data_IF_714580801458
#
_entry.id   IF_714580801458
#
_cell.length_a   1.000
_cell.length_b   1.000
_cell.length_c   1.000
_cell.angle_alpha   90.00
_cell.angle_beta   90.00
_cell.angle_gamma   90.00
#
_symmetry.space_group_name_H-M   'P 1'
#
loop_
_entity.id
_entity.type
_entity.pdbx_description
1 polymer ?
#
# COMPACT_ATOMS: atom_id res chain seq x y z
N UNK A 1 -18.30 -37.00 20.36
CA UNK A 1 -17.70 -35.85 19.06
C UNK A 1 -17.78 -34.89 19.56
N UNK A 2 -18.80 -33.92 20.22
CA UNK A 2 -18.95 -32.71 20.59
C UNK A 2 -17.92 -31.79 21.54
N UNK A 3 -17.71 -32.64 22.32
CA UNK A 3 -17.01 -32.13 23.24
C UNK A 3 -15.17 -31.64 22.60
N UNK A 4 -14.76 -33.00 21.70
CA UNK A 4 -13.31 -32.07 20.94
C UNK A 4 -13.61 -30.92 20.38
N UNK A 5 -14.81 -31.03 19.36
CA UNK A 5 -14.94 -29.87 18.83
C UNK A 5 -15.31 -28.42 19.41
N UNK A 6 -16.16 -28.42 20.33
CA UNK A 6 -15.69 -27.29 21.68
C UNK A 6 -14.58 -26.64 21.81
N UNK A 7 -13.72 -28.11 22.00
CA UNK A 7 -12.12 -27.75 22.76
C UNK A 7 -11.31 -27.49 21.72
N UNK A 8 -11.43 -27.64 20.40
CA UNK A 8 -10.99 -26.94 18.69
C UNK A 8 -11.41 -26.08 19.02
N UNK A 9 -12.15 -25.58 18.83
CA UNK A 9 -13.13 -24.07 18.62
C UNK A 9 -11.94 -22.51 19.93
N UNK A 10 -11.98 -23.41 21.13
CA UNK A 10 -11.47 -22.70 22.18
C UNK A 10 -9.58 -22.61 21.59
N UNK A 11 -9.53 -23.83 21.23
CA UNK A 11 -7.95 -23.41 20.94
C UNK A 11 -7.24 -22.50 19.67
N UNK A 12 -8.49 -22.48 19.04
CA UNK A 12 -8.57 -21.70 17.80
C UNK A 12 -8.36 -19.92 18.05
N UNK A 13 -9.76 -20.00 19.02
CA UNK A 13 -9.41 -18.92 19.30
C UNK A 13 -8.45 -17.68 20.11
N UNK A 14 -7.95 -18.86 21.24
CA UNK A 14 -6.70 -18.51 22.07
C UNK A 14 -5.93 -18.18 21.06
N UNK A 15 -5.37 -18.87 20.34
CA UNK A 15 -4.70 -18.69 19.15
C UNK A 15 -4.50 -17.61 18.77
N UNK A 16 -5.95 -16.94 17.92
CA UNK A 16 -6.00 -15.82 17.08
C UNK A 16 -5.70 -14.58 18.05
N UNK A 17 -6.36 -14.80 19.61
CA UNK A 17 -5.83 -13.07 20.27
C UNK A 17 -4.44 -13.34 20.62
N UNK A 18 -3.99 -14.57 20.49
CA UNK A 18 -2.15 -14.69 20.64
C UNK A 18 -1.74 -13.68 19.65
N UNK A 19 -2.03 -14.03 18.41
CA UNK A 19 -1.45 -13.73 17.24
C UNK A 19 -1.48 -12.07 16.70
N UNK A 20 -3.09 -11.51 17.57
CA UNK A 20 -3.34 -10.23 17.33
C UNK A 20 -2.40 -9.51 18.40
N UNK A 21 -2.26 -9.64 19.34
CA UNK A 21 -1.32 -9.77 20.40
C UNK A 21 -0.11 -9.47 20.06
N UNK A 22 0.36 -10.49 19.67
CA UNK A 22 1.81 -10.21 19.46
C UNK A 22 2.17 -9.45 17.94
N UNK A 23 0.87 -9.31 17.00
CA UNK A 23 1.35 -8.87 15.77
C UNK A 23 0.71 -6.89 16.29
N UNK A 24 0.39 -6.78 17.15
CA UNK A 24 0.37 -5.52 18.06
C UNK A 24 1.50 -4.86 18.85
N UNK A 25 1.92 -5.53 19.81
CA UNK A 25 3.28 -5.63 19.96
C UNK A 25 4.33 -4.93 18.85
N UNK A 26 4.43 -6.10 17.89
CA UNK A 26 5.25 -5.73 16.77
C UNK A 26 5.15 -4.65 15.92
N UNK A 27 4.00 -4.40 15.80
CA UNK A 27 3.78 -2.98 15.23
C UNK A 27 3.93 -1.45 15.81
N UNK A 28 3.65 -1.66 17.20
CA UNK A 28 4.28 -0.39 17.78
C UNK A 28 5.48 -0.44 18.35
N UNK A 29 6.13 -1.47 18.01
CA UNK A 29 8.01 -1.94 18.36
C UNK A 29 8.23 -1.09 16.77
N UNK A 30 8.18 -1.67 15.99
CA UNK A 30 8.76 -1.63 14.70
C UNK A 30 9.57 -0.45 14.60
N UNK A 31 9.23 0.77 14.50
CA UNK A 31 9.56 2.40 14.24
C UNK A 31 10.72 2.41 15.00
N UNK A 32 11.24 2.01 16.59
CA UNK A 32 12.57 1.74 16.86
C UNK A 32 13.38 0.89 16.84
N UNK A 33 12.67 -0.40 15.75
CA UNK A 33 13.77 -1.63 15.69
C UNK A 33 13.99 -1.74 13.88
N UNK A 34 14.36 -0.75 13.21
CA UNK A 34 14.11 -0.60 12.20
C UNK A 34 15.42 -1.35 11.33
N UNK A 35 16.50 -1.72 11.71
CA UNK A 35 17.24 -2.75 11.11
C UNK A 35 17.25 -4.15 11.38
N UNK A 36 16.37 -4.28 12.76
CA UNK A 36 15.19 -5.68 12.66
C UNK A 36 14.11 -5.99 11.75
N UNK A 37 13.64 -4.91 11.22
CA UNK A 37 12.65 -4.54 10.53
C UNK A 37 12.80 -5.06 9.24
N UNK A 38 13.96 -4.55 8.70
CA UNK A 38 14.88 -4.55 7.94
C UNK A 38 15.75 -5.91 7.09
N UNK A 39 16.50 -6.54 7.85
CA UNK A 39 16.56 -8.33 7.68
C UNK A 39 15.78 -8.78 8.47
N UNK A 40 15.00 -9.16 8.97
CA UNK A 40 13.93 -9.99 9.45
C UNK A 40 12.57 -10.01 8.93
N UNK A 41 11.77 -9.12 8.68
CA UNK A 41 10.98 -8.70 7.27
C UNK A 41 10.91 -8.01 6.11
N UNK A 42 11.58 -6.99 6.09
CA UNK A 42 11.10 -6.36 4.69
C UNK A 42 12.26 -7.18 3.56
N UNK A 43 13.13 -7.68 3.68
CA UNK A 43 14.30 -8.12 2.97
C UNK A 43 14.19 -9.53 2.81
N UNK A 44 13.32 -10.49 3.85
CA UNK A 44 13.10 -11.95 4.05
C UNK A 44 11.56 -11.97 3.71
N UNK A 45 11.18 -12.10 4.75
CA UNK A 45 9.41 -12.86 4.80
C UNK A 45 8.59 -11.81 4.16
N UNK A 46 8.87 -10.68 3.65
CA UNK A 46 8.10 -9.82 2.77
C UNK A 46 8.27 -9.61 1.70
N UNK A 47 9.68 -9.88 0.66
CA UNK A 47 10.00 -10.83 -0.50
C UNK A 47 9.00 -12.01 -0.62
N UNK A 48 8.88 -12.62 -0.01
CA UNK A 48 8.39 -14.03 0.05
C UNK A 48 6.43 -13.70 -0.18
N UNK A 49 6.02 -12.66 0.61
CA UNK A 49 4.90 -12.17 0.54
C UNK A 49 4.68 -12.05 -0.48
N UNK A 50 5.17 -10.63 -0.90
CA UNK A 50 4.70 -9.61 -2.08
C UNK A 50 5.12 -9.98 -3.05
N UNK A 51 5.79 -10.51 -3.39
CA UNK A 51 5.86 -11.52 -5.46
C UNK A 51 5.06 -12.30 -5.66
N UNK A 52 4.43 -13.61 -4.67
CA UNK A 52 3.07 -14.11 -4.91
C UNK A 52 1.72 -13.18 -5.11
N UNK A 53 1.65 -12.49 -4.13
CA UNK A 53 0.27 -11.48 -4.23
C UNK A 53 0.22 -10.28 -5.30
N UNK A 54 1.88 -9.77 -5.43
CA UNK A 54 1.81 -8.82 -6.84
C UNK A 54 1.44 -9.94 -8.23
N UNK A 55 2.04 -10.64 -8.02
CA UNK A 55 1.60 -11.74 -9.63
C UNK A 55 0.46 -12.35 -9.76
N UNK A 56 -0.25 -12.74 -8.28
CA UNK A 56 -1.74 -13.14 -8.32
C UNK A 56 -2.37 -12.08 -8.43
N UNK A 57 -2.21 -10.80 -7.84
CA UNK A 57 -2.90 -9.61 -8.33
C UNK A 57 -2.93 -9.33 -10.00
N UNK A 58 -1.59 -9.24 -10.35
CA UNK A 58 -1.29 -9.03 -11.59
C UNK A 58 -1.97 -9.58 -12.84
N UNK A 59 -2.53 -10.73 -12.90
CA UNK A 59 -3.79 -11.67 -13.41
C UNK A 59 -4.94 -10.85 -13.64
N UNK A 60 -5.20 -9.98 -13.04
CA UNK A 60 -5.86 -8.74 -13.37
C UNK A 60 -5.76 -7.63 -13.75
N UNK A 61 -6.29 -7.20 -14.70
CA UNK A 61 -6.59 -6.22 -16.05
C UNK A 61 -6.22 -4.41 -15.33
N UNK A 62 -7.00 -4.26 -13.64
CA UNK A 62 -7.30 -3.72 -13.08
C UNK A 62 -6.71 -3.63 -11.76
N UNK A 63 -6.68 -2.84 -11.09
CA UNK A 63 -6.34 -2.65 -9.84
C UNK A 63 -7.18 -3.00 -8.61
N UNK A 64 -6.80 -4.13 -8.00
CA UNK A 64 -8.27 -5.08 -6.96
C UNK A 64 -8.33 -4.57 -6.36
N UNK A 65 -6.79 -3.37 -5.50
CA UNK A 65 -7.17 -2.23 -4.80
C UNK A 65 -7.98 -1.28 -4.58
N UNK A 66 -8.01 -1.09 -6.08
CA UNK A 66 -9.40 0.39 -5.91
C UNK A 66 -10.38 -0.59 -5.82
N UNK A 67 -10.92 -1.66 -5.87
CA UNK A 67 -12.41 -1.94 -6.11
C UNK A 67 -12.62 -2.57 -5.11
N UNK A 68 -11.86 -2.65 -4.06
CA UNK A 68 -12.03 -3.05 -2.44
C UNK A 68 -12.21 -1.93 -1.62
N UNK A 69 -11.40 -0.88 -1.96
CA UNK A 69 -11.95 0.54 -1.19
C UNK A 69 -13.17 1.25 -1.72
N UNK A 70 -13.15 1.09 -3.42
CA UNK A 70 -14.51 1.77 -3.57
C UNK A 70 -16.14 0.75 -3.16
N UNK A 71 -15.83 -0.45 -2.72
CA UNK A 71 -16.94 -1.52 -2.55
C UNK A 71 -16.99 -1.32 -1.12
N UNK A 72 -15.96 -0.87 -0.40
CA UNK A 72 -15.53 -0.62 1.03
C UNK A 72 -16.67 0.73 1.48
N UNK A 73 -16.15 1.55 0.35
CA UNK A 73 -16.83 3.03 0.90
C UNK A 73 -18.46 3.11 0.66
N UNK A 74 -18.98 2.29 -0.76
CA UNK A 74 -20.34 1.70 -0.77
C UNK A 74 -21.13 1.15 0.69
N UNK A 75 -20.48 0.14 0.96
CA UNK A 75 -20.53 -0.63 2.18
C UNK A 75 -20.78 0.14 3.26
N UNK A 76 -19.86 0.98 3.59
CA UNK A 76 -19.79 1.89 4.63
C UNK A 76 -20.72 3.34 4.61
N UNK A 77 -21.41 3.41 3.40
CA UNK A 77 -22.18 4.62 3.54
C UNK A 77 -23.81 3.35 3.30
N UNK A 78 -23.36 2.21 2.76
CA UNK A 78 -24.97 1.65 2.64
C UNK A 78 -25.05 1.55 5.05
N UNK A 79 -24.16 1.03 5.04
CA UNK A 79 -24.29 0.43 6.67
C UNK A 79 -24.59 2.19 7.76
N UNK A 80 -23.97 3.03 6.92
CA UNK A 80 -24.57 4.70 7.71
C UNK A 80 -26.12 5.24 7.58
N UNK A 81 -26.70 4.93 6.09
CA UNK A 81 -27.66 5.15 5.85
C UNK A 81 -28.54 4.04 6.44
N UNK A 82 -28.72 3.00 6.51
CA UNK A 82 -29.14 2.31 7.54
C UNK A 82 -29.82 2.50 8.61
N UNK A 83 -28.36 2.67 9.65
CA UNK A 83 -28.06 3.03 11.08
C UNK A 83 -29.04 4.32 10.81
N UNK A 84 -28.55 5.58 10.26
CA UNK A 84 -29.91 6.75 10.27
C UNK A 84 -31.20 6.27 10.26
N UNK A 85 -31.26 5.72 9.65
CA UNK A 85 -32.86 5.06 9.26
C UNK A 85 -33.39 4.24 10.46
N UNK A 86 -32.69 3.56 11.16
CA UNK A 86 -33.09 2.90 12.27
C UNK A 86 -32.79 3.66 13.37
N UNK A 87 -31.92 4.87 13.78
CA UNK A 87 -31.92 6.02 14.83
C UNK A 87 -33.22 6.62 14.68
N UNK A 88 -33.59 6.92 13.56
CA UNK A 88 -34.93 7.91 13.18
C UNK A 88 -36.54 7.18 13.39
N UNK A 89 -36.47 6.08 13.02
CA UNK A 89 -37.79 5.11 13.19
C UNK A 89 -37.63 4.03 14.31
N UNK A 90 -36.79 4.04 15.23
CA UNK A 90 -36.37 2.90 16.33
C UNK A 90 -34.89 3.08 17.14
N UNK A 91 -34.99 4.14 17.59
CA UNK A 91 -33.90 4.63 18.47
C UNK A 91 -33.26 3.75 19.92
N UNK A 92 -34.20 2.76 20.44
CA UNK A 92 -33.33 1.82 21.49
C UNK A 92 -32.98 0.92 20.48
N UNK A 93 -33.56 0.40 19.58
CA UNK A 93 -33.26 -0.80 19.05
C UNK A 93 -31.88 -0.38 18.09
N UNK A 94 -31.77 1.08 17.48
CA UNK A 94 -30.27 1.44 17.31
C UNK A 94 -29.17 1.18 18.31
N UNK A 95 -29.83 1.87 19.21
CA UNK A 95 -28.22 1.48 20.75
C UNK A 95 -28.27 0.53 21.30
N UNK A 96 -29.03 -0.20 21.31
CA UNK A 96 -29.01 -1.79 20.90
C UNK A 96 -27.88 -2.76 19.95
N UNK A 97 -28.58 -2.22 18.91
CA UNK A 97 -27.33 -2.46 18.20
C UNK A 97 -26.05 -2.21 17.90
N UNK A 98 -25.89 -0.97 18.50
CA UNK A 98 -24.46 -0.28 18.08
C UNK A 98 -23.63 -1.31 19.68
N UNK A 99 -24.48 -1.46 21.12
CA UNK A 99 -23.70 -2.38 22.14
C UNK A 99 -23.04 -3.55 21.41
N UNK A 100 -24.00 -4.03 21.47
CA UNK A 100 -23.73 -5.64 20.35
C UNK A 100 -23.09 -5.92 19.34
N UNK A 101 -22.74 -4.64 18.30
CA UNK A 101 -22.03 -4.67 17.51
C UNK A 101 -20.44 -4.15 17.40
N UNK A 102 -20.48 -3.29 18.39
CA UNK A 102 -19.35 -2.65 18.53
C UNK A 102 -18.01 -3.24 19.23
N UNK A 103 -18.47 -3.81 20.04
CA UNK A 103 -16.62 -5.63 20.26
C UNK A 103 -16.55 -6.00 19.05
N UNK A 104 -17.33 -6.56 18.09
CA UNK A 104 -17.57 -7.31 16.80
C UNK A 104 -16.56 -6.41 15.75
N UNK A 105 -17.29 -4.96 16.31
CA UNK A 105 -16.34 -3.70 14.95
C UNK A 105 -14.87 -3.52 15.65
N UNK A 106 -14.83 -3.15 17.31
CA UNK A 106 -13.00 -3.00 17.39
C UNK A 106 -12.37 -4.10 17.09
N UNK A 107 -13.15 -5.66 16.78
CA UNK A 107 -12.44 -7.04 16.62
C UNK A 107 -11.64 -6.89 15.35
N UNK A 108 -12.75 -6.42 14.38
CA UNK A 108 -12.67 -6.72 12.58
C UNK A 108 -11.33 -5.72 12.74
N UNK A 109 -11.71 -4.30 13.24
CA UNK A 109 -10.73 -2.96 12.81
C UNK A 109 -9.04 -3.52 13.25
N UNK A 110 -9.55 -3.97 14.75
CA UNK A 110 -7.70 -4.43 15.25
C UNK A 110 -7.21 -5.70 13.99
N UNK A 111 -8.23 -6.65 13.63
CA UNK A 111 -7.26 -7.27 12.56
C UNK A 111 -6.94 -6.62 11.34
N UNK A 112 -7.78 -5.97 10.85
CA UNK A 112 -7.25 -5.32 9.69
C UNK A 112 -6.32 -4.40 9.74
N UNK A 113 -6.23 -3.53 11.30
CA UNK A 113 -4.77 -2.83 11.32
C UNK A 113 -3.60 -3.90 11.03
N UNK A 114 -3.74 -5.34 12.67
CA UNK A 114 -2.66 -6.25 12.45
C UNK A 114 -2.31 -7.01 10.92
N UNK A 115 -3.16 -6.99 10.11
CA UNK A 115 -3.30 -7.78 8.98
C UNK A 115 -2.31 -6.73 7.89
N UNK A 116 -2.73 -5.49 7.68
CA UNK A 116 -2.37 -4.83 7.01
C UNK A 116 -1.40 -4.13 7.50
N UNK A 117 -0.42 -4.38 8.65
CA UNK A 117 1.01 -3.90 9.67
C UNK A 117 1.78 -5.29 8.77
N UNK A 118 1.09 -6.60 8.93
CA UNK A 118 1.71 -8.28 8.67
C UNK A 118 2.00 -8.18 7.35
N UNK A 119 1.65 -7.98 6.55
CA UNK A 119 1.02 -7.72 5.00
C UNK A 119 1.75 -6.76 4.05
N UNK A 120 2.03 -5.92 4.91
CA UNK A 120 2.79 -4.81 3.75
C UNK A 120 3.36 -3.56 5.39
N UNK A 121 2.26 -3.04 5.89
CA UNK A 121 2.86 -2.00 7.14
C UNK A 121 4.35 -1.88 7.82
N UNK A 122 4.95 -2.32 8.07
CA UNK A 122 5.43 -3.02 8.66
C UNK A 122 7.11 -2.43 8.09
N UNK A 123 7.08 -1.99 6.50
CA UNK A 123 7.71 -1.57 5.71
C UNK A 123 7.68 0.06 5.74
N UNK A 124 7.01 0.31 6.94
CA UNK A 124 7.19 2.11 7.13
C UNK A 124 8.21 2.06 8.07
N UNK A 125 8.33 0.98 8.80
CA UNK A 125 9.35 0.81 9.45
C UNK A 125 11.24 0.82 9.31
N UNK A 126 11.09 0.40 8.20
CA UNK A 126 12.37 0.38 7.44
C UNK A 126 13.58 1.07 7.74
N UNK A 127 14.73 0.84 7.04
CA UNK A 127 16.03 1.44 7.16
C UNK A 127 15.72 2.45 5.67
N UNK A 128 16.12 3.76 5.59
CA UNK A 128 16.20 4.85 4.76
C UNK A 128 16.46 4.29 3.54
N UNK A 129 16.37 4.61 1.99
CA UNK A 129 16.81 3.81 1.04
C UNK A 129 18.51 4.06 0.72
N UNK A 130 19.08 5.52 1.39
CA UNK A 130 20.39 5.69 1.82
C UNK A 130 21.13 5.22 2.62
N UNK A 131 20.41 4.32 3.44
CA UNK A 131 21.27 3.47 4.02
C UNK A 131 21.74 2.07 3.48
N UNK A 132 20.35 1.97 3.15
CA UNK A 132 20.34 0.13 2.60
C UNK A 132 21.31 0.24 0.84
N UNK A 133 21.37 1.81 0.36
CA UNK A 133 21.84 1.86 -0.88
C UNK A 133 23.50 2.18 -0.50
N UNK A 134 23.52 2.75 0.61
CA UNK A 134 25.36 3.21 0.86
C UNK A 134 25.34 4.42 0.87
N UNK A 135 24.13 4.96 -0.18
CA UNK A 135 23.97 6.95 0.00
C UNK A 135 24.89 7.59 0.88
N UNK A 136 26.04 8.61 0.61
CA UNK A 136 26.21 9.44 1.87
C UNK A 136 25.09 10.34 1.82
N UNK A 137 24.71 10.70 3.29
CA UNK A 137 23.73 11.66 3.71
C UNK A 137 24.33 12.71 4.11
N UNK A 138 24.34 13.62 3.46
CA UNK A 138 25.07 15.19 4.05
C UNK A 138 24.55 16.47 3.82
N UNK A 139 24.66 17.52 4.89
CA UNK A 139 24.23 18.83 4.19
C UNK A 139 24.09 19.00 3.13
N UNK A 140 23.57 19.52 2.42
CA UNK A 140 23.87 20.33 0.71
C UNK A 140 23.68 21.68 1.24
N UNK A 141 24.47 22.46 0.49
CA UNK A 141 24.76 23.90 0.37
C UNK A 141 23.81 24.25 -0.91
N UNK A 142 22.98 25.98 -0.62
CA UNK A 142 22.41 26.43 -1.30
C UNK A 142 22.38 26.32 -2.54
N UNK A 143 24.17 26.80 -3.28
CA UNK A 143 24.82 26.64 -4.63
C UNK A 143 24.81 25.52 -5.04
N UNK A 144 24.79 24.22 -4.39
CA UNK A 144 24.60 22.89 -4.71
C UNK A 144 23.40 22.32 -5.22
N UNK A 145 22.51 23.14 -4.31
CA UNK A 145 21.13 22.74 -4.33
C UNK A 145 20.85 23.52 -5.84
N UNK A 146 20.66 24.79 -5.94
CA UNK A 146 20.68 25.45 -7.01
C UNK A 146 21.08 25.29 -8.32
N UNK A 147 22.12 24.57 -8.28
CA UNK A 147 23.31 24.12 -9.33
C UNK A 147 22.18 22.80 -10.01
N UNK A 148 22.27 22.08 -9.12
CA UNK A 148 21.73 20.94 -9.20
C UNK A 148 20.09 21.14 -9.99
N UNK A 149 19.02 22.09 -9.41
CA UNK A 149 17.71 22.70 -9.68
C UNK A 149 17.99 23.01 -11.54
N UNK A 150 18.99 24.09 -11.73
CA UNK A 150 19.40 24.62 -13.24
C UNK A 150 19.38 23.32 -14.27
N UNK A 151 20.26 22.37 -13.36
CA UNK A 151 20.72 21.30 -13.90
C UNK A 151 19.47 20.54 -14.51
N UNK A 152 18.68 20.11 -13.78
CA UNK A 152 17.49 19.28 -14.48
C UNK A 152 16.70 20.36 -14.41
N UNK A 153 16.74 21.61 -14.76
CA UNK A 153 15.91 22.34 -15.48
C UNK A 153 15.77 21.89 -16.97
N UNK A 154 17.35 22.63 -17.06
CA UNK A 154 17.84 22.33 -18.57
C UNK A 154 17.62 21.33 -19.31
N UNK A 155 18.09 19.95 -18.30
CA UNK A 155 17.68 18.36 -18.73
C UNK A 155 16.47 17.93 -19.13
N UNK A 156 15.51 18.62 -18.47
CA UNK A 156 14.11 18.56 -18.99
C UNK A 156 13.50 19.74 -19.52
N UNK A 157 14.36 20.42 -20.14
CA UNK A 157 13.51 20.81 -21.01
C UNK A 157 14.48 20.44 -22.52
N UNK A 158 15.33 20.08 -22.27
CA UNK A 158 15.91 19.68 -23.52
C UNK A 158 14.90 18.29 -24.26
N UNK A 159 14.72 17.61 -22.89
CA UNK A 159 14.16 16.00 -22.88
C UNK A 159 12.54 16.47 -23.56
N UNK A 160 12.02 17.61 -22.93
CA UNK A 160 10.69 18.28 -23.45
C UNK A 160 10.53 18.23 -24.96
N UNK A 161 12.08 18.86 -26.15
CA UNK A 161 11.56 19.02 -27.30
C UNK A 161 11.85 17.75 -27.71
N UNK A 162 11.93 16.40 -27.23
CA UNK A 162 11.78 15.24 -27.86
C UNK A 162 10.60 14.48 -27.81
N UNK A 163 9.38 14.53 -26.69
CA UNK A 163 8.47 13.73 -26.57
C UNK A 163 7.34 14.80 -27.70
N UNK A 164 6.66 13.63 -27.58
CA UNK A 164 5.15 14.33 -28.93
C UNK A 164 4.43 14.90 -28.13
N UNK A 165 3.45 15.57 -29.08
CA UNK A 165 2.42 16.55 -28.29
C UNK A 165 1.20 16.51 -28.96
N UNK A 166 0.09 17.10 -28.36
CA UNK A 166 -0.95 17.01 -28.65
C UNK A 166 -1.13 18.24 -29.15
N UNK A 167 -2.48 19.10 -30.21
CA UNK A 167 -2.77 20.46 -30.28
C UNK A 167 -2.95 21.65 -29.30
N UNK A 168 -3.05 21.05 -27.89
CA UNK A 168 -2.81 21.90 -26.70
C UNK A 168 -1.58 22.15 -26.36
N UNK A 169 -0.60 21.10 -26.68
CA UNK A 169 0.93 20.99 -26.22
C UNK A 169 1.03 19.89 -24.82
N UNK A 170 0.18 18.79 -24.90
CA UNK A 170 0.21 18.34 -23.74
C UNK A 170 1.11 17.45 -24.32
N UNK A 171 1.31 16.37 -23.47
CA UNK A 171 2.69 15.24 -24.19
C UNK A 171 1.51 13.98 -23.85
N UNK A 172 1.80 13.50 -25.49
CA UNK A 172 1.18 12.32 -25.75
C UNK A 172 2.00 11.09 -25.89
N UNK A 173 1.93 9.90 -25.18
CA UNK A 173 2.56 8.48 -25.62
C UNK A 173 2.82 8.13 -27.35
N UNK A 174 3.76 7.73 -27.29
CA UNK A 174 4.30 7.00 -28.62
C UNK A 174 4.26 5.69 -28.56
N UNK A 175 3.41 5.28 -27.32
CA UNK A 175 2.62 4.01 -27.56
C UNK A 175 1.59 3.89 -26.47
N UNK A 176 0.69 2.45 -26.79
CA UNK A 176 -0.38 2.91 -25.28
C UNK A 176 0.13 2.64 -24.24
N UNK A 177 -0.84 3.24 -23.25
CA UNK A 177 -0.23 2.82 -21.71
C UNK A 177 -0.18 1.82 -21.26
N UNK A 178 -0.89 0.37 -21.84
CA UNK A 178 -0.78 -1.15 -21.78
C UNK A 178 0.78 -1.54 -22.08
N UNK A 179 1.59 -0.77 -23.31
CA UNK A 179 2.75 -1.10 -23.71
C UNK A 179 3.71 -0.09 -22.90
N UNK A 180 3.41 0.75 -22.50
CA UNK A 180 3.89 1.45 -21.24
C UNK A 180 4.59 0.72 -20.05
N UNK A 181 3.54 0.46 -19.63
CA UNK A 181 3.05 -0.93 -18.43
C UNK A 181 4.29 -2.00 -18.03
N UNK A 182 3.99 -2.48 -19.66
CA UNK A 182 4.81 -3.95 -20.04
C UNK A 182 6.43 -3.38 -20.18
N UNK A 183 6.96 -2.05 -20.34
CA UNK A 183 8.08 -1.87 -19.81
C UNK A 183 9.04 -1.30 -18.84
N UNK A 184 7.99 -1.03 -17.79
CA UNK A 184 8.35 -0.70 -16.55
C UNK A 184 9.17 -1.24 -16.08
N UNK A 185 9.51 -2.54 -15.79
CA UNK A 185 10.39 -3.48 -15.48
C UNK A 185 11.88 -3.25 -15.71
N UNK A 186 11.81 -2.96 -17.36
CA UNK A 186 12.81 -2.77 -17.89
C UNK A 186 13.87 -1.58 -17.42
N UNK A 187 12.95 -1.18 -16.77
CA UNK A 187 14.07 0.55 -16.17
C UNK A 187 14.15 -0.23 -14.88
N UNK A 188 13.38 -0.44 -13.84
CA UNK A 188 14.02 -1.05 -12.57
C UNK A 188 14.82 -2.31 -12.63
N UNK A 189 14.61 -3.12 -13.73
CA UNK A 189 15.95 -4.06 -13.81
C UNK A 189 17.34 -3.32 -14.22
N UNK A 190 17.44 -2.23 -14.78
CA UNK A 190 18.37 -1.56 -15.46
C UNK A 190 19.09 -0.41 -14.10
N UNK A 191 18.11 -0.35 -13.16
CA UNK A 191 18.22 0.31 -11.94
C UNK A 191 19.26 -0.59 -11.20
N UNK A 192 18.58 -1.62 -11.12
CA UNK A 192 19.14 -2.52 -9.73
C UNK A 192 20.70 -3.27 -10.53
N UNK A 193 20.54 -3.30 -11.24
CA UNK A 193 22.45 -3.22 -11.93
C UNK A 193 23.00 -2.41 -10.67
N UNK A 194 22.64 -0.82 -10.37
CA UNK A 194 23.50 -0.24 -9.85
C UNK A 194 22.79 -0.16 -8.37
N UNK A 195 21.37 -0.22 -7.98
CA UNK A 195 20.65 -0.14 -6.83
C UNK A 195 20.20 -1.98 -6.79
N UNK A 196 20.94 -2.93 -6.23
CA UNK A 196 20.07 -4.29 -6.40
C UNK A 196 19.09 -4.31 -5.01
N UNK A 197 18.98 -3.27 -4.35
CA UNK A 197 16.94 -3.19 -3.67
C UNK A 197 16.72 -2.83 -4.37
N UNK A 198 16.44 -2.19 -5.60
CA UNK A 198 15.62 -1.65 -6.63
C UNK A 198 14.74 -3.26 -7.49
N UNK A 199 15.96 -4.28 -7.05
CA UNK A 199 15.09 -5.26 -7.95
C UNK A 199 13.90 -5.97 -7.34
N UNK A 200 13.47 -7.22 -7.91
CA UNK A 200 12.59 -7.87 -7.73
C UNK A 200 11.72 -8.33 -9.42
N UNK A 201 10.44 -9.70 -8.81
CA UNK A 201 9.96 -10.08 -9.64
C UNK A 201 8.86 -9.84 -9.31
N UNK A 202 8.00 -9.34 -10.03
CA UNK A 202 6.63 -8.40 -9.55
C UNK A 202 5.30 -8.94 -10.77
N UNK A 203 4.01 -8.60 -10.47
CA UNK A 203 3.48 -8.62 -11.68
C UNK A 203 3.27 -7.40 -12.30
N UNK A 204 2.92 -7.46 -13.24
CA UNK A 204 2.89 -6.17 -14.56
C UNK A 204 2.04 -4.65 -13.66
N UNK A 205 2.68 -3.65 -13.91
CA UNK A 205 1.97 -2.52 -13.28
C UNK A 205 0.47 -2.11 -14.07
N UNK A 206 0.20 -1.23 -13.70
CA UNK A 206 -1.51 -1.11 -13.71
C UNK A 206 -2.23 -0.19 -13.57
N UNK A 207 -3.02 0.46 -14.42
CA UNK A 207 -3.06 1.70 -14.52
C UNK A 207 -4.25 1.99 -12.82
N UNK A 208 -4.22 3.28 -12.86
CA UNK A 208 -5.38 3.59 -11.90
C UNK A 208 -6.70 4.44 -12.46
N UNK A 209 -7.68 3.68 -12.49
CA UNK A 209 -8.63 3.91 -12.96
C UNK A 209 -9.69 5.24 -12.56
N UNK A 210 -9.24 5.50 -11.45
CA UNK A 210 -9.67 6.91 -10.49
C UNK A 210 -8.67 7.88 -10.62
N UNK A 211 -7.77 7.80 -11.58
CA UNK A 211 -6.30 8.39 -11.02
C UNK A 211 -6.31 9.73 -11.38
N UNK A 212 -7.46 10.43 -12.31
CA UNK A 212 -7.77 11.86 -12.36
C UNK A 212 -8.36 12.77 -10.95
N UNK A 213 -9.43 11.65 -10.50
CA UNK A 213 -9.89 12.12 -9.09
C UNK A 213 -8.72 11.99 -7.72
N UNK A 214 -7.87 11.10 -7.92
CA UNK A 214 -7.27 10.88 -7.30
C UNK A 214 -6.16 11.64 -6.64
N UNK A 215 -5.95 12.66 -7.94
CA UNK A 215 -4.81 13.46 -8.09
C UNK A 215 -5.24 14.49 -7.11
N UNK A 216 -6.00 15.05 -7.31
CA UNK A 216 -6.87 16.30 -6.16
C UNK A 216 -6.93 15.75 -4.87
N UNK A 217 -6.60 14.53 -4.06
CA UNK A 217 -5.81 14.40 -3.04
C UNK A 217 -4.50 14.05 -2.90
N UNK A 218 -3.89 13.98 -3.71
CA UNK A 218 -2.46 13.86 -3.37
C UNK A 218 -1.91 12.74 -3.81
N UNK A 219 -2.90 11.78 -4.23
CA UNK A 219 -2.26 10.17 -4.31
C UNK A 219 -2.46 10.36 -6.09
N UNK A 220 -1.13 9.60 -5.96
CA UNK A 220 -0.23 9.60 -7.09
C UNK A 220 -0.59 7.83 -7.39
N UNK A 221 -0.59 7.04 -6.60
CA UNK A 221 -1.24 5.61 -7.02
C UNK A 221 -1.14 4.59 -5.46
N UNK A 222 -1.77 3.55 -5.87
CA UNK A 222 -1.56 2.39 -4.22
C UNK A 222 -1.07 1.60 -5.08
N UNK A 223 0.03 0.42 -3.75
CA UNK A 223 1.24 0.08 -4.11
C UNK A 223 0.66 -1.66 -3.47
#
# INVERSE_FOLDING_TARGET
MKKKAARKKSAVSILVYILIGLGLILSFAAPSLPVLIEAGYSTSLYKWISGPISRFTGLFPFSVAEFIIVGLGFFCLFIIIRGAITLFKKPKEFFRSILKGGAKLVIVLVLLYVGFNMLWGLNYSRLSFADISGLPVEPAAVEELTALALSLTSRANVLRAQVAEDERGVMTLDSSIRQMFSRAETGYDRAAVIYPELGGKFGPPKGVFLSHYWSYTGISGMY
#
